data_IF_426499992596
#
_entry.id   IF_426499992596
#
_cell.length_a   1.000
_cell.length_b   1.000
_cell.length_c   1.000
_cell.angle_alpha   90.00
_cell.angle_beta   90.00
_cell.angle_gamma   90.00
#
_symmetry.space_group_name_H-M   'P 1'
#
loop_
_entity.id
_entity.type
_entity.pdbx_description
1 polymer ?
#
# COMPACT_ATOMS: atom_id res chain seq x y z
N UNK A 1 -12.99 18.99 45.47
CA UNK A 1 -11.83 19.16 45.03
C UNK A 1 -11.96 17.44 44.70
N UNK A 2 -11.84 17.69 43.12
CA UNK A 2 -11.89 16.44 42.63
C UNK A 2 -10.94 15.23 42.44
N UNK A 3 -11.87 14.26 42.59
CA UNK A 3 -10.78 12.88 42.31
C UNK A 3 -10.82 12.48 40.71
N UNK A 4 -9.82 12.54 40.20
CA UNK A 4 -9.45 12.12 38.76
C UNK A 4 -10.34 10.97 37.54
N UNK A 5 -10.86 11.62 37.20
CA UNK A 5 -11.35 11.02 35.98
C UNK A 5 -9.95 10.98 35.16
N UNK A 6 -9.55 9.37 35.23
CA UNK A 6 -9.40 8.67 33.96
C UNK A 6 -10.40 7.60 33.54
N UNK A 7 -11.27 8.23 32.83
CA UNK A 7 -11.46 7.17 32.12
C UNK A 7 -11.23 6.73 30.83
N UNK A 8 -10.53 5.75 30.79
CA UNK A 8 -9.93 4.85 29.59
C UNK A 8 -10.90 5.17 28.60
N UNK A 9 -9.99 5.47 27.44
CA UNK A 9 -11.00 5.73 26.15
C UNK A 9 -11.52 4.24 25.90
N UNK A 10 -12.60 4.37 25.58
CA UNK A 10 -13.37 2.76 25.00
C UNK A 10 -12.16 2.02 24.15
N UNK A 11 -11.88 0.35 24.44
CA UNK A 11 -11.62 -0.05 23.18
C UNK A 11 -12.30 -0.06 21.87
N UNK A 12 -11.49 0.21 20.74
CA UNK A 12 -12.63 0.71 19.15
C UNK A 12 -12.56 -0.92 19.66
N UNK A 13 -13.92 -1.22 19.18
CA UNK A 13 -14.05 -2.48 18.76
C UNK A 13 -13.65 -3.24 17.72
N UNK A 14 -12.87 -4.25 17.59
CA UNK A 14 -12.21 -4.33 16.42
C UNK A 14 -12.59 -5.25 15.27
N UNK A 15 -13.96 -4.90 14.61
CA UNK A 15 -14.72 -5.30 13.72
C UNK A 15 -14.88 -5.08 12.24
N UNK A 16 -14.42 -3.94 11.98
CA UNK A 16 -14.50 -3.33 10.64
C UNK A 16 -13.37 -2.96 9.87
N UNK A 17 -12.30 -3.03 10.64
CA UNK A 17 -10.72 -2.63 9.68
C UNK A 17 -10.44 -4.14 9.25
N UNK A 18 -11.01 -4.25 7.95
CA UNK A 18 -10.86 -5.37 6.79
C UNK A 18 -9.67 -4.88 6.32
N UNK A 19 -8.59 -4.62 7.16
CA UNK A 19 -7.00 -5.09 6.44
C UNK A 19 -6.83 -6.26 6.15
N UNK A 20 -7.36 -6.75 4.92
CA UNK A 20 -6.98 -7.87 4.76
C UNK A 20 -5.60 -8.51 4.16
N UNK A 21 -5.42 -9.21 5.51
CA UNK A 21 -4.44 -10.12 6.01
C UNK A 21 -3.33 -9.57 5.01
N UNK A 22 -1.93 -8.58 5.45
CA UNK A 22 -0.58 -8.34 4.73
C UNK A 22 -0.07 -9.79 4.97
N UNK A 23 -0.20 -10.59 4.36
CA UNK A 23 0.42 -11.72 4.35
C UNK A 23 0.71 -12.18 2.68
N UNK A 24 1.27 -11.86 2.48
CA UNK A 24 1.66 -13.35 0.99
C UNK A 24 1.61 -13.01 -0.64
N UNK A 25 0.16 -12.58 -0.46
CA UNK A 25 -1.18 -12.62 -1.69
C UNK A 25 -1.19 -11.56 -1.76
N UNK A 26 -1.70 -10.21 -2.40
CA UNK A 26 -2.63 -9.48 -3.13
C UNK A 26 -3.66 -10.28 -3.72
N UNK A 27 -4.72 -11.38 -3.33
CA UNK A 27 -5.61 -12.40 -3.56
C UNK A 27 -6.96 -10.48 -4.44
N UNK A 28 -6.28 -10.44 -5.59
CA UNK A 28 -7.26 -9.56 -6.21
C UNK A 28 -8.77 -10.30 -5.65
N UNK A 29 -9.83 -9.85 -4.97
CA UNK A 29 -10.78 -10.25 -4.95
C UNK A 29 -11.72 -10.00 -6.12
N UNK A 30 -11.77 -11.09 -7.20
CA UNK A 30 -12.62 -11.29 -8.37
C UNK A 30 -13.75 -10.52 -8.21
N UNK A 31 -14.12 -9.32 -8.07
CA UNK A 31 -15.32 -8.51 -8.37
C UNK A 31 -15.68 -9.26 -10.04
N UNK A 32 -17.19 -9.18 -10.00
CA UNK A 32 -17.23 -8.84 -11.58
C UNK A 32 -16.89 -7.77 -12.52
N UNK A 33 -16.23 -8.36 -13.12
CA UNK A 33 -15.67 -6.93 -14.24
C UNK A 33 -17.32 -6.41 -14.91
N UNK A 34 -17.40 -5.29 -14.35
CA UNK A 34 -18.40 -4.15 -15.19
C UNK A 34 -17.66 -3.82 -16.23
N UNK A 35 -18.85 -3.17 -17.48
CA UNK A 35 -18.59 -2.12 -18.22
C UNK A 35 -18.96 -0.43 -18.28
N UNK A 36 -18.06 0.15 -17.72
CA UNK A 36 -18.22 1.24 -17.26
C UNK A 36 -17.86 2.16 -18.96
N UNK A 37 -18.61 3.35 -19.19
CA UNK A 37 -19.08 4.25 -20.38
C UNK A 37 -18.23 5.65 -19.75
N UNK A 38 -16.90 5.86 -20.12
CA UNK A 38 -16.44 7.31 -20.19
C UNK A 38 -15.89 8.38 -21.08
N UNK A 39 -16.30 9.40 -20.98
CA UNK A 39 -15.24 10.39 -22.16
C UNK A 39 -14.48 10.87 -21.65
N UNK A 40 -13.60 11.05 -22.54
CA UNK A 40 -12.18 10.94 -22.67
C UNK A 40 -11.49 11.98 -23.81
N UNK A 41 -10.84 12.42 -23.74
CA UNK A 41 -10.06 13.34 -24.94
C UNK A 41 -9.28 12.43 -26.33
N UNK A 42 -10.05 12.12 -26.93
CA UNK A 42 -9.28 11.51 -28.00
C UNK A 42 -7.85 11.42 -27.73
N UNK A 43 -6.84 12.77 -28.15
CA UNK A 43 -5.51 12.55 -27.92
C UNK A 43 -4.72 11.58 -26.66
N UNK A 44 -5.78 11.46 -25.47
CA UNK A 44 -5.23 10.71 -24.77
C UNK A 44 -5.59 9.76 -24.29
N UNK A 45 -6.51 9.07 -25.73
CA UNK A 45 -6.98 7.55 -25.62
C UNK A 45 -6.24 7.07 -26.29
N UNK A 46 -5.71 7.69 -27.49
CA UNK A 46 -4.84 7.24 -28.48
C UNK A 46 -3.15 7.11 -27.77
N UNK A 47 -2.74 8.00 -27.53
CA UNK A 47 -1.66 8.10 -26.26
C UNK A 47 -1.46 6.84 -25.33
N UNK A 48 -2.64 6.73 -24.35
CA UNK A 48 -3.04 5.48 -23.60
C UNK A 48 -3.05 3.98 -24.44
N UNK A 49 -3.48 3.59 -25.56
CA UNK A 49 -3.66 2.99 -26.01
C UNK A 49 -2.00 2.77 -26.77
N UNK A 50 -0.86 3.48 -27.35
CA UNK A 50 0.07 3.79 -27.70
C UNK A 50 1.38 2.90 -26.93
N UNK A 51 1.21 3.29 -25.45
CA UNK A 51 1.67 3.06 -24.12
C UNK A 51 1.28 1.42 -23.80
N UNK A 52 -0.25 0.86 -23.73
CA UNK A 52 -0.76 0.19 -23.39
C UNK A 52 -0.42 -1.00 -24.50
N UNK A 53 0.37 -1.38 -25.72
CA UNK A 53 0.64 -2.10 -26.50
C UNK A 53 -0.86 -3.23 -26.65
N UNK A 54 -0.21 -4.33 -26.57
CA UNK A 54 -1.05 -5.47 -26.80
C UNK A 54 -2.30 -5.91 -25.74
N UNK A 55 -2.03 -5.11 -24.59
CA UNK A 55 -2.68 -4.96 -22.96
C UNK A 55 -3.78 -4.19 -23.39
N UNK A 56 -3.88 -3.41 -24.11
CA UNK A 56 -5.11 -2.26 -25.12
C UNK A 56 -5.69 -1.67 -23.80
N UNK A 57 -6.42 -0.53 -23.98
CA UNK A 57 -6.66 0.49 -23.65
C UNK A 57 -7.31 0.49 -22.29
N UNK A 58 -8.51 -0.50 -21.99
CA UNK A 58 -9.34 -1.24 -20.77
C UNK A 58 -7.49 -1.10 -19.59
N UNK A 59 -7.32 -2.36 -19.95
CA UNK A 59 -6.05 -3.03 -19.01
C UNK A 59 -5.36 -1.81 -18.26
N UNK A 60 -5.03 -0.90 -19.17
CA UNK A 60 -4.23 0.59 -19.12
C UNK A 60 -5.23 1.26 -18.59
N UNK A 61 -6.25 1.82 -18.15
CA UNK A 61 -7.01 2.65 -17.27
C UNK A 61 -7.31 1.66 -16.12
N UNK A 62 -7.71 0.90 -15.97
CA UNK A 62 -7.96 0.07 -15.38
C UNK A 62 -7.01 0.02 -13.74
N UNK A 63 -5.45 -0.52 -14.63
CA UNK A 63 -4.56 -0.64 -13.50
C UNK A 63 -4.08 1.18 -13.27
N UNK A 64 -4.14 2.07 -13.79
CA UNK A 64 -3.83 3.21 -13.98
C UNK A 64 -4.95 4.25 -12.53
N UNK A 65 -6.08 3.92 -12.88
CA UNK A 65 -7.14 3.86 -11.72
C UNK A 65 -7.09 3.19 -10.38
N UNK A 66 -6.47 1.94 -10.39
CA UNK A 66 -6.43 1.26 -9.37
C UNK A 66 -5.20 2.10 -8.19
N UNK A 67 -4.24 2.29 -9.21
CA UNK A 67 -3.06 2.65 -8.56
C UNK A 67 -3.58 4.20 -8.03
N UNK A 68 -4.01 5.10 -8.50
CA UNK A 68 -5.16 6.34 -8.37
C UNK A 68 -5.89 6.02 -7.45
N UNK A 69 -6.89 5.84 -6.95
CA UNK A 69 -7.79 5.19 -6.04
C UNK A 69 -7.00 4.74 -4.42
N UNK A 70 -5.77 3.85 -4.95
CA UNK A 70 -5.13 3.27 -3.64
C UNK A 70 -4.47 4.89 -3.57
N UNK A 71 -3.96 5.48 -3.86
CA UNK A 71 -3.15 6.59 -3.45
C UNK A 71 -3.95 7.95 -3.03
N UNK A 72 -5.56 8.02 -3.56
CA UNK A 72 -6.23 8.89 -2.94
C UNK A 72 -6.86 8.69 -1.69
N UNK A 73 -7.12 7.31 -1.73
CA UNK A 73 -7.37 6.58 -0.11
C UNK A 73 -6.19 6.36 0.70
N UNK A 74 -4.99 6.77 0.56
CA UNK A 74 -4.15 7.04 1.61
C UNK A 74 -3.41 8.49 1.65
N UNK A 75 -4.05 9.38 0.67
CA UNK A 75 -3.88 10.67 1.14
C UNK A 75 -4.63 11.18 2.14
N UNK A 76 -6.31 10.65 1.78
CA UNK A 76 -7.32 10.49 2.86
C UNK A 76 -6.79 10.32 4.35
N UNK A 77 -6.58 8.86 4.47
CA UNK A 77 -6.34 8.28 5.66
C UNK A 77 -4.96 9.24 6.78
N UNK A 78 -3.85 9.25 5.66
CA UNK A 78 -2.51 10.39 6.25
C UNK A 78 -3.23 11.74 6.92
N UNK A 79 -4.39 12.36 6.08
CA UNK A 79 -5.04 13.76 6.82
C UNK A 79 -5.55 13.30 7.90
N UNK A 80 -6.47 12.21 8.67
CA UNK A 80 -7.17 11.98 9.19
C UNK A 80 -5.79 11.75 10.39
N UNK A 81 -4.99 11.26 10.09
CA UNK A 81 -4.02 10.70 10.85
C UNK A 81 -3.42 12.36 11.60
N UNK A 82 -3.06 12.94 10.75
CA UNK A 82 -2.28 14.42 11.27
C UNK A 82 -3.35 15.56 11.64
N UNK A 83 -4.51 15.60 11.04
CA UNK A 83 -5.76 16.21 12.21
C UNK A 83 -5.35 15.23 13.87
N UNK A 84 -5.76 14.62 13.72
CA UNK A 84 -5.70 13.82 15.31
C UNK A 84 -3.95 14.03 15.94
N UNK A 85 -2.81 13.99 15.27
CA UNK A 85 -1.62 13.88 16.05
C UNK A 85 -0.64 14.66 15.60
N UNK A 86 -1.29 15.65 14.79
CA UNK A 86 -0.55 16.83 14.07
C UNK A 86 0.45 16.01 12.85
N UNK A 87 1.40 16.96 12.18
CA UNK A 87 1.79 17.09 10.89
C UNK A 87 2.95 15.79 11.64
N UNK A 88 3.30 15.09 10.03
CA UNK A 88 4.49 14.19 10.62
C UNK A 88 5.98 14.71 10.58
N UNK A 89 7.18 14.84 11.21
CA UNK A 89 7.75 15.87 11.06
C UNK A 89 8.62 15.10 10.08
N UNK A 90 9.96 15.69 9.22
CA UNK A 90 10.76 15.16 8.63
C UNK A 90 11.65 14.18 8.91
N UNK A 91 12.16 14.92 10.65
CA UNK A 91 13.27 13.34 11.22
C UNK A 91 12.60 12.50 11.16
N UNK A 92 11.26 12.47 11.74
CA UNK A 92 10.24 11.14 11.84
C UNK A 92 10.54 10.71 10.60
N UNK A 93 10.41 11.01 9.51
CA UNK A 93 10.02 9.85 7.88
C UNK A 93 11.61 9.76 7.81
N UNK A 94 12.82 10.51 8.25
CA UNK A 94 13.71 10.18 7.45
C UNK A 94 14.75 9.04 8.94
N UNK A 95 14.04 9.02 10.06
CA UNK A 95 14.16 8.00 11.07
C UNK A 95 13.36 7.30 10.62
N UNK A 96 12.08 6.58 9.89
CA UNK A 96 11.25 5.46 9.32
C UNK A 96 12.29 5.25 8.28
N UNK A 97 12.90 5.83 7.22
CA UNK A 97 13.57 4.72 6.50
C UNK A 97 14.66 4.98 6.83
N UNK A 98 15.52 5.43 7.37
CA UNK A 98 16.56 4.44 8.06
C UNK A 98 16.70 3.52 8.67
N UNK A 99 15.38 3.39 9.25
CA UNK A 99 14.85 1.75 10.05
C UNK A 99 14.58 0.94 8.50
N UNK A 100 13.85 1.15 7.70
CA UNK A 100 13.59 0.14 6.28
C UNK A 100 14.61 -0.14 5.76
N UNK A 101 15.57 0.77 5.41
CA UNK A 101 17.03 0.26 5.01
C UNK A 101 17.55 -0.38 5.68
N UNK A 102 17.49 -0.71 7.20
CA UNK A 102 18.42 -1.23 8.13
C UNK A 102 17.86 -2.70 7.88
N UNK A 103 16.62 -3.18 8.15
CA UNK A 103 15.71 -4.43 7.69
C UNK A 103 15.88 -4.90 6.26
N UNK A 104 15.71 -4.38 5.23
CA UNK A 104 16.00 -4.99 4.26
C UNK A 104 17.59 -5.56 3.60
N UNK A 105 18.71 -4.60 4.35
CA UNK A 105 19.94 -5.05 4.23
C UNK A 105 19.76 -6.70 5.11
N UNK A 106 19.73 -6.78 6.43
CA UNK A 106 19.52 -7.91 6.91
C UNK A 106 18.32 -8.70 6.71
N UNK A 107 17.69 -8.36 5.85
CA UNK A 107 17.02 -9.55 5.27
C UNK A 107 17.69 -10.17 3.90
N UNK A 108 18.47 -9.09 3.06
CA UNK A 108 19.10 -9.50 1.80
C UNK A 108 20.41 -10.41 2.70
N UNK A 109 20.82 -9.97 3.82
CA UNK A 109 22.23 -11.20 4.38
C UNK A 109 21.69 -12.35 4.96
N UNK A 110 20.57 -12.61 5.62
CA UNK A 110 19.64 -13.49 5.78
C UNK A 110 19.27 -14.68 4.93
N UNK A 111 18.87 -13.86 3.49
CA UNK A 111 18.51 -14.79 2.09
C UNK A 111 19.70 -15.38 1.57
N UNK A 112 21.36 -14.09 1.72
CA UNK A 112 22.26 -14.91 1.27
C UNK A 112 23.13 -16.20 1.87
N UNK A 113 22.83 -16.10 3.29
CA UNK A 113 23.54 -17.14 4.25
C UNK A 113 22.56 -18.45 3.99
N UNK A 114 20.85 -18.13 3.85
CA UNK A 114 20.23 -19.31 3.44
C UNK A 114 20.26 -20.11 2.10
N UNK A 115 21.17 -19.23 1.02
CA UNK A 115 21.37 -19.56 -0.08
C UNK A 115 22.65 -20.88 -0.18
N UNK A 116 23.53 -19.80 0.61
CA UNK A 116 24.67 -20.55 0.79
C UNK A 116 25.16 -22.06 1.37
N UNK A 117 24.20 -22.11 2.46
CA UNK A 117 23.63 -23.20 3.16
C UNK A 117 23.24 -24.26 2.07
N UNK A 118 22.12 -23.91 1.25
CA UNK A 118 21.42 -25.29 0.34
C UNK A 118 22.54 -25.02 -0.58
N UNK A 119 23.40 -24.77 -0.94
CA UNK A 119 24.78 -25.18 -2.33
C UNK A 119 25.79 -25.92 -1.44
N UNK A 120 26.17 -25.95 -0.04
CA UNK A 120 26.65 -26.78 0.37
C UNK A 120 26.45 -28.58 0.89
N UNK A 121 25.08 -28.67 0.35
CA UNK A 121 24.72 -30.33 1.50
C UNK A 121 24.36 -30.99 0.41
N UNK A 122 25.02 -30.71 -0.90
CA UNK A 122 25.27 -31.70 -1.97
C UNK A 122 26.87 -32.23 -2.40
N UNK A 123 26.73 -32.93 -1.65
CA UNK A 123 28.53 -33.50 -1.40
C UNK A 123 28.57 -35.36 -0.46
#
# INVERSE_FOLDING_TARGET
>A
MAAMLMEMPEMVESEDLDFGRISGRIGFMAEKMGKYSITMPRSLAEAAREVSGDAGLSAYIAGAVEVRVRHDKLGMFLAEYEELHGPISEERIAAAEAAIRRADAEQAERARASAARQTGGAA
#
